data_IF_686031358266
#
_entry.id   IF_686031358266
#
_cell.length_a   1.000
_cell.length_b   1.000
_cell.length_c   1.000
_cell.angle_alpha   90.00
_cell.angle_beta   90.00
_cell.angle_gamma   90.00
#
_symmetry.space_group_name_H-M   'P 1'
#
loop_
_entity.id
_entity.type
_entity.pdbx_description
1 polymer ?
#
# COMPACT_ATOMS: atom_id res chain seq x y z
N UNK A 1 3.27 11.98 23.46
CA UNK A 1 2.08 11.59 22.46
C UNK A 1 2.58 11.53 20.57
N UNK A 2 2.25 10.60 20.50
CA UNK A 2 3.18 10.61 18.91
C UNK A 2 2.07 9.93 18.30
N UNK A 3 1.26 10.87 17.28
CA UNK A 3 0.06 10.66 16.58
C UNK A 3 0.35 9.95 15.50
N UNK A 4 -0.08 8.51 15.39
CA UNK A 4 0.23 7.71 14.23
C UNK A 4 -0.94 8.04 13.31
N UNK A 5 -1.16 8.63 12.07
CA UNK A 5 -2.00 8.92 11.48
C UNK A 5 -1.76 7.48 10.58
N UNK A 6 -2.86 6.27 11.18
CA UNK A 6 -3.40 5.45 10.72
C UNK A 6 -3.85 5.51 9.08
N UNK A 7 -3.47 6.02 8.22
CA UNK A 7 -4.36 6.23 7.30
C UNK A 7 -4.10 5.10 6.17
N UNK A 8 -6.06 4.45 6.94
CA UNK A 8 -6.57 3.15 6.35
C UNK A 8 -6.99 4.07 4.86
N UNK A 9 -5.79 3.75 3.72
CA UNK A 9 -6.23 4.05 2.13
C UNK A 9 -7.17 3.44 1.96
N UNK A 10 -8.40 3.53 1.73
CA UNK A 10 -9.41 2.74 1.05
C UNK A 10 -9.30 2.58 -0.74
N UNK A 11 -8.49 1.81 -0.83
CA UNK A 11 -8.01 1.54 -1.85
C UNK A 11 -9.21 0.41 -2.85
N UNK A 12 -9.89 0.71 -3.70
CA UNK A 12 -10.86 -0.09 -4.49
C UNK A 12 -10.02 0.22 -6.35
N UNK A 13 -9.18 -0.82 -6.89
CA UNK A 13 -8.94 -0.82 -8.01
C UNK A 13 -10.28 0.20 -9.13
N UNK A 14 -11.39 -0.73 -8.80
CA UNK A 14 -12.38 0.04 -9.51
C UNK A 14 -12.97 1.86 -9.74
N UNK A 15 -11.93 2.36 -8.43
CA UNK A 15 -11.97 3.70 -8.43
C UNK A 15 -11.23 4.57 -9.40
N UNK A 16 -10.43 3.87 -10.00
CA UNK A 16 -9.26 4.44 -11.57
C UNK A 16 -9.86 4.13 -12.64
N UNK A 17 -9.71 5.40 -13.19
CA UNK A 17 -10.07 5.23 -14.71
C UNK A 17 -9.50 4.32 -15.28
N UNK A 18 -8.32 4.36 -15.40
CA UNK A 18 -7.13 2.90 -16.11
C UNK A 18 -8.05 1.48 -16.07
N UNK A 19 -8.86 1.17 -14.67
CA UNK A 19 -9.00 -0.23 -14.65
C UNK A 19 -10.62 -0.16 -15.84
N UNK A 20 -11.54 0.28 -15.69
CA UNK A 20 -12.56 0.73 -17.09
C UNK A 20 -11.86 0.80 -17.90
N UNK A 21 -10.68 1.51 -18.46
CA UNK A 21 -10.42 1.64 -19.70
C UNK A 21 -9.69 -0.14 -20.46
N UNK A 22 -8.82 -0.37 -19.17
CA UNK A 22 -8.84 -1.19 -19.55
C UNK A 22 -9.37 -2.64 -19.92
N UNK A 23 -10.33 -2.85 -18.85
CA UNK A 23 -11.37 -3.53 -18.88
C UNK A 23 -12.28 -3.77 -20.30
N UNK A 24 -12.16 -2.36 -21.38
CA UNK A 24 -12.77 -1.92 -22.33
C UNK A 24 -11.99 -1.66 -23.81
N UNK A 25 -10.63 -2.26 -23.20
CA UNK A 25 -9.50 -2.11 -24.42
C UNK A 25 -9.62 -0.98 -24.75
N UNK A 26 -9.90 0.53 -24.03
CA UNK A 26 -9.96 1.61 -24.17
C UNK A 26 -8.02 2.00 -23.64
N UNK A 27 -7.60 1.18 -23.03
CA UNK A 27 -6.29 1.83 -22.02
C UNK A 27 -4.62 1.76 -23.54
N UNK A 28 -4.49 2.87 -23.73
CA UNK A 28 -3.33 2.80 -24.73
C UNK A 28 -1.84 2.01 -24.08
N UNK A 29 -1.65 1.17 -25.19
CA UNK A 29 -0.04 0.34 -25.02
C UNK A 29 0.68 1.06 -23.92
N UNK A 30 1.70 0.69 -23.15
CA UNK A 30 3.01 1.08 -22.39
C UNK A 30 4.00 1.61 -23.23
N UNK A 31 3.97 1.07 -25.13
CA UNK A 31 4.87 1.92 -25.30
C UNK A 31 4.32 3.11 -26.06
N UNK A 32 2.47 3.14 -26.32
CA UNK A 32 2.31 4.41 -26.20
C UNK A 32 2.38 5.46 -25.16
N UNK A 33 2.42 5.18 -24.20
CA UNK A 33 2.54 6.27 -23.41
C UNK A 33 4.08 6.80 -22.96
N UNK A 34 5.06 5.35 -23.44
CA UNK A 34 6.54 5.99 -23.51
C UNK A 34 6.51 6.93 -24.36
N UNK A 35 5.79 6.61 -25.92
CA UNK A 35 5.94 8.05 -26.91
C UNK A 35 5.16 9.22 -26.98
N UNK A 36 3.81 9.40 -25.49
CA UNK A 36 3.24 10.40 -25.58
C UNK A 36 4.04 11.53 -24.65
N UNK A 37 4.99 10.59 -23.62
CA UNK A 37 5.55 10.99 -22.38
C UNK A 37 4.07 12.05 -21.69
N UNK A 38 3.94 11.28 -20.51
CA UNK A 38 2.39 12.35 -20.27
C UNK A 38 3.05 13.05 -18.92
N UNK A 39 4.05 13.45 -18.92
CA UNK A 39 4.51 14.78 -17.99
C UNK A 39 5.13 15.45 -18.38
N UNK A 40 5.14 15.89 -20.23
CA UNK A 40 5.92 16.86 -20.87
C UNK A 40 5.10 17.59 -21.24
N UNK A 41 5.59 18.52 -20.79
CA UNK A 41 5.20 20.34 -20.66
C UNK A 41 4.19 20.61 -22.08
N UNK A 42 4.60 20.10 -23.30
CA UNK A 42 4.20 20.49 -24.29
C UNK A 42 2.22 20.26 -24.36
N UNK A 43 2.40 19.48 -23.28
CA UNK A 43 0.59 19.23 -23.29
C UNK A 43 -0.37 19.93 -22.64
N UNK A 44 0.63 20.96 -22.04
CA UNK A 44 0.06 22.21 -21.28
C UNK A 44 -0.77 23.29 -22.56
N UNK A 45 -0.46 23.24 -23.33
CA UNK A 45 -0.54 23.55 -24.72
C UNK A 45 -1.63 23.01 -25.56
N UNK A 46 -1.43 21.96 -25.74
CA UNK A 46 -1.95 20.75 -27.20
C UNK A 46 -2.85 20.67 -25.92
N UNK A 47 -3.19 19.96 -24.69
CA UNK A 47 -4.99 19.74 -23.92
C UNK A 47 -5.70 20.67 -23.51
N UNK A 48 -5.11 22.06 -23.91
CA UNK A 48 -6.04 23.17 -23.28
C UNK A 48 -6.98 23.80 -24.12
N UNK A 49 -8.51 24.14 -23.48
CA UNK A 49 -9.41 24.47 -23.70
C UNK A 49 -9.63 25.02 -25.52
N UNK A 50 -9.08 25.50 -26.15
CA UNK A 50 -9.01 25.47 -27.42
C UNK A 50 -8.20 24.88 -28.24
N UNK A 51 -7.54 24.02 -27.68
CA UNK A 51 -6.82 23.15 -28.58
C UNK A 51 -6.80 21.84 -28.79
N UNK A 52 -7.85 21.66 -27.29
CA UNK A 52 -8.03 19.86 -27.25
C UNK A 52 -9.02 19.37 -28.20
N UNK A 53 -9.86 20.13 -28.89
CA UNK A 53 -10.73 19.96 -29.91
C UNK A 53 -9.88 20.30 -31.53
N UNK A 54 -8.68 20.32 -31.10
CA UNK A 54 -8.65 20.58 -32.69
C UNK A 54 -7.91 19.71 -33.88
N UNK A 55 -8.10 18.51 -33.23
CA UNK A 55 -8.22 17.49 -34.20
C UNK A 55 -9.25 15.59 -32.93
N UNK A 56 -9.57 14.91 -33.99
CA UNK A 56 -9.46 13.87 -33.28
C UNK A 56 -8.34 12.91 -32.82
N UNK A 57 -7.40 13.24 -33.33
CA UNK A 57 -5.95 12.76 -32.78
C UNK A 57 -5.64 13.20 -31.44
N UNK A 58 -5.68 14.99 -31.30
CA UNK A 58 -5.26 15.51 -30.45
C UNK A 58 -6.21 15.21 -29.12
N UNK A 59 -7.96 14.95 -29.45
CA UNK A 59 -8.37 14.70 -28.55
C UNK A 59 -7.76 13.47 -27.56
N UNK A 60 -7.54 11.54 -28.50
CA UNK A 60 -7.40 10.74 -28.02
C UNK A 60 -6.02 10.60 -27.46
N UNK A 61 -4.92 11.54 -28.10
CA UNK A 61 -3.47 12.02 -27.09
C UNK A 61 -4.03 12.14 -25.55
N UNK A 62 -4.51 13.11 -25.94
CA UNK A 62 -4.58 13.82 -24.51
C UNK A 62 -5.52 12.49 -23.49
N UNK A 63 -6.18 12.40 -23.88
CA UNK A 63 -7.10 11.01 -23.01
C UNK A 63 -6.50 10.12 -22.56
N UNK A 64 -5.26 9.62 -23.56
CA UNK A 64 -4.66 8.57 -23.36
C UNK A 64 -3.37 8.93 -22.28
N UNK A 65 -3.00 10.23 -22.21
CA UNK A 65 -1.69 10.85 -21.34
C UNK A 65 -2.51 10.40 -19.90
N UNK A 66 -3.29 10.94 -19.66
CA UNK A 66 -4.50 11.22 -18.64
C UNK A 66 -4.78 9.43 -18.21
N UNK A 67 -5.00 8.97 -18.85
CA UNK A 67 -4.68 7.20 -18.58
C UNK A 67 -3.41 6.30 -18.10
N UNK A 68 -2.38 7.21 -19.51
CA UNK A 68 -1.20 6.90 -18.34
C UNK A 68 -0.81 7.56 -17.09
N UNK A 69 -0.94 8.66 -16.75
CA UNK A 69 -1.00 9.04 -15.51
C UNK A 69 -1.57 8.86 -14.54
N UNK A 70 -3.21 8.01 -14.87
CA UNK A 70 -3.98 7.65 -13.81
C UNK A 70 -3.64 6.10 -13.51
N UNK A 71 -2.75 5.22 -14.26
CA UNK A 71 -2.11 3.84 -14.16
C UNK A 71 -1.14 4.41 -13.32
N UNK A 72 0.05 4.91 -13.42
CA UNK A 72 1.07 5.85 -13.07
C UNK A 72 1.15 5.41 -11.48
N UNK A 73 -0.13 6.32 -11.09
CA UNK A 73 -0.30 7.18 -9.99
C UNK A 73 -1.10 5.92 -9.11
N UNK A 74 -1.99 4.68 -9.64
CA UNK A 74 -2.70 3.85 -9.07
C UNK A 74 -1.52 2.75 -8.75
N UNK A 75 -0.43 2.32 -9.32
CA UNK A 75 0.57 1.50 -9.61
C UNK A 75 1.42 2.21 -8.11
N UNK A 76 1.70 3.75 -7.64
CA UNK A 76 2.54 3.94 -7.23
C UNK A 76 1.67 3.98 -5.83
N UNK A 77 0.38 4.50 -5.65
CA UNK A 77 -0.66 4.14 -4.39
C UNK A 77 -0.36 2.60 -3.98
N UNK A 78 -0.56 1.47 -5.15
CA UNK A 78 -0.45 0.41 -4.56
C UNK A 78 0.68 -0.07 -3.73
N UNK A 79 1.91 0.52 -4.57
CA UNK A 79 3.32 -0.08 -3.77
C UNK A 79 3.54 0.43 -1.96
N UNK A 80 3.04 1.77 -2.09
CA UNK A 80 3.03 2.21 -0.77
C UNK A 80 1.76 1.38 0.20
N UNK A 81 0.72 1.01 -0.22
CA UNK A 81 -0.20 0.18 0.62
C UNK A 81 0.47 -0.82 1.14
N UNK A 82 1.31 -1.26 0.11
CA UNK A 82 1.86 -2.90 0.37
C UNK A 82 2.94 -3.13 1.08
N UNK A 83 3.67 -1.42 1.21
CA UNK A 83 4.72 -0.73 2.13
C UNK A 83 4.00 -0.80 3.76
N UNK A 84 3.38 -0.40 3.38
CA UNK A 84 2.64 -0.28 4.96
C UNK A 84 2.12 -1.28 5.46
N UNK A 85 0.99 -2.37 4.69
CA UNK A 85 0.78 -3.69 5.18
C UNK A 85 1.46 -4.41 5.61
N UNK A 86 2.96 -4.75 4.66
CA UNK A 86 3.71 -5.39 4.99
C UNK A 86 4.41 -4.65 6.87
N UNK A 87 4.58 -3.74 6.65
CA UNK A 87 5.24 -2.96 8.27
C UNK A 87 4.49 -3.10 9.61
N UNK A 88 2.98 -3.38 9.08
CA UNK A 88 1.88 -3.48 10.05
C UNK A 88 1.47 -5.27 10.18
N UNK A 89 1.97 -5.93 9.37
CA UNK A 89 1.41 -7.37 9.87
C UNK A 89 3.41 -7.81 10.14
N UNK A 90 4.49 -6.97 9.79
CA UNK A 90 5.57 -7.44 10.19
C UNK A 90 5.55 -7.41 12.11
N UNK A 91 4.86 -5.70 12.39
CA UNK A 91 4.80 -5.39 13.95
C UNK A 91 4.21 -6.21 14.63
N UNK A 92 2.37 -6.54 13.81
CA UNK A 92 1.66 -7.82 14.47
C UNK A 92 2.70 -8.96 14.78
N UNK A 93 3.20 -9.25 13.66
CA UNK A 93 4.14 -10.68 13.80
C UNK A 93 5.13 -10.50 15.15
N UNK A 94 5.23 -9.75 15.53
CA UNK A 94 6.55 -9.37 15.91
C UNK A 94 6.06 -9.47 17.62
N UNK A 95 5.23 -8.75 17.39
CA UNK A 95 4.27 -8.19 18.99
C UNK A 95 3.84 -9.98 19.30
N UNK A 96 3.25 -10.71 18.38
CA UNK A 96 2.49 -11.87 18.66
C UNK A 96 3.68 -12.58 19.44
N UNK A 97 4.70 -13.10 18.42
CA UNK A 97 6.10 -13.77 18.90
C UNK A 97 6.84 -13.26 20.44
N UNK A 98 6.96 -12.02 20.68
CA UNK A 98 6.79 -11.02 21.91
C UNK A 98 6.17 -12.08 22.54
N UNK A 99 4.65 -11.22 22.65
CA UNK A 99 3.74 -11.61 23.44
C UNK A 99 3.83 -13.80 24.13
N UNK A 100 4.41 -14.16 22.68
CA UNK A 100 4.03 -15.23 22.85
C UNK A 100 5.84 -15.85 23.99
N UNK A 101 6.55 -15.27 23.85
CA UNK A 101 7.83 -15.31 24.52
C UNK A 101 7.79 -15.00 25.95
N UNK A 102 7.07 -14.10 26.40
CA UNK A 102 6.57 -13.43 27.63
C UNK A 102 5.66 -14.40 28.53
N UNK A 103 4.32 -14.45 27.77
CA UNK A 103 3.84 -15.93 28.37
C UNK A 103 4.56 -17.16 28.75
N UNK A 104 5.26 -17.58 27.58
CA UNK A 104 5.95 -18.60 27.95
C UNK A 104 6.92 -18.65 29.50
N UNK A 105 7.71 -16.97 29.17
CA UNK A 105 8.45 -17.18 30.45
C UNK A 105 7.69 -16.86 31.83
N UNK A 106 6.99 -16.51 31.74
CA UNK A 106 5.87 -15.87 33.19
C UNK A 106 5.69 -17.27 33.76
N UNK A 107 4.70 -18.28 32.79
CA UNK A 107 4.43 -19.66 33.42
C UNK A 107 5.73 -20.69 33.93
N UNK A 108 6.71 -20.49 32.94
CA UNK A 108 7.71 -21.52 33.79
C UNK A 108 8.78 -20.69 35.12
N UNK A 109 8.65 -19.18 35.10
CA UNK A 109 9.20 -18.33 35.90
C UNK A 109 7.99 -18.48 37.78
N UNK A 110 6.81 -19.06 37.12
CA UNK A 110 6.16 -19.31 38.39
C UNK A 110 6.26 -20.77 38.93
N UNK A 111 6.50 -21.72 37.90
CA UNK A 111 6.82 -23.08 38.12
C UNK A 111 7.81 -23.46 39.20
N UNK A 112 8.91 -22.56 38.59
CA UNK A 112 10.39 -22.78 39.46
C UNK A 112 10.21 -21.98 40.69
N UNK A 113 9.47 -20.67 41.04
CA UNK A 113 9.36 -20.81 42.55
C UNK A 113 8.63 -21.24 43.05
N UNK A 114 7.39 -21.72 42.52
CA UNK A 114 6.47 -22.74 43.64
C UNK A 114 7.58 -24.20 43.55
N UNK A 115 8.25 -24.98 42.70
CA UNK A 115 8.95 -25.67 43.43
C UNK A 115 9.81 -25.50 44.41
N UNK A 116 10.68 -24.25 44.18
CA UNK A 116 11.84 -23.43 45.61
C UNK A 116 10.58 -23.66 46.51
N UNK A 117 9.73 -23.58 46.90
CA UNK A 117 8.87 -23.33 47.70
C UNK A 117 8.25 -24.39 48.67
N UNK A 118 8.22 -25.84 47.97
CA UNK A 118 7.62 -26.62 48.16
C UNK A 118 9.01 -27.61 48.48
N UNK A 119 10.12 -27.09 47.92
CA UNK A 119 11.74 -28.13 48.96
C UNK A 119 11.44 -27.29 50.26
N UNK A 120 11.60 -26.20 50.28
CA UNK A 120 11.67 -24.83 51.22
C UNK A 120 11.31 -25.86 52.57
N UNK A 121 9.37 -25.91 52.78
CA UNK A 121 8.66 -26.36 53.11
C UNK A 121 9.23 -27.81 53.76
N UNK A 122 9.26 -28.90 52.57
CA UNK A 122 9.89 -30.48 52.99
C UNK A 122 11.02 -29.57 54.18
N UNK A 123 11.95 -29.34 53.66
CA UNK A 123 13.20 -29.33 54.39
C UNK A 123 13.00 -28.69 55.79
N UNK A 124 12.04 -27.74 56.11
CA UNK A 124 11.95 -27.34 57.44
C UNK A 124 10.39 -27.99 58.24
N UNK A 125 10.37 -28.79 57.46
CA UNK A 125 10.05 -29.50 58.60
C UNK A 125 10.75 -31.34 58.64
#
# INVERSE_FOLDING_TARGET
MTDYTNVLVGYSANDFFYVKAENNNEMPSAMRCNVLKPYDTKWDTSCNITNYSSSNDNILDCNHKELCKNKDKALALTQIQHNHIGSDQNYLDTKNEYNTAIVKTVNLGIGIIVLIGLIYTNRNI
#
